data_IF_112650611902
#
_entry.id   IF_112650611902
#
_cell.length_a   1.000
_cell.length_b   1.000
_cell.length_c   1.000
_cell.angle_alpha   90.00
_cell.angle_beta   90.00
_cell.angle_gamma   90.00
#
_symmetry.space_group_name_H-M   'P 1'
#
loop_
_entity.id
_entity.type
_entity.pdbx_description
1 polymer ?
#
# COMPACT_ATOMS: atom_id res chain seq x y z
N UNK A 1 46.09 -7.01 20.46
CA UNK A 1 45.59 -6.23 21.81
C UNK A 1 44.19 -6.25 21.05
N UNK A 2 43.74 -7.22 21.87
CA UNK A 2 42.10 -7.57 21.68
C UNK A 2 40.84 -6.64 22.02
N UNK A 3 39.96 -6.40 21.04
CA UNK A 3 39.03 -5.57 22.09
C UNK A 3 37.63 -6.81 21.51
N UNK A 4 37.59 -7.41 22.07
CA UNK A 4 35.98 -8.23 21.94
C UNK A 4 34.72 -7.48 22.17
N UNK A 5 33.68 -7.25 21.24
CA UNK A 5 32.69 -6.52 21.32
C UNK A 5 31.67 -8.04 21.36
N UNK A 6 31.09 -7.61 22.21
CA UNK A 6 29.93 -8.55 23.23
C UNK A 6 28.11 -8.74 21.73
N UNK A 7 28.20 -9.17 21.45
CA UNK A 7 27.16 -9.11 20.92
C UNK A 7 25.93 -10.06 21.70
N UNK A 8 24.96 -9.45 22.24
CA UNK A 8 23.91 -9.79 22.94
C UNK A 8 22.51 -10.14 22.46
N UNK A 9 22.57 -11.26 21.69
CA UNK A 9 21.80 -11.34 20.47
C UNK A 9 19.73 -11.88 21.50
N UNK A 10 19.25 -10.95 21.46
CA UNK A 10 18.01 -10.45 21.83
C UNK A 10 16.96 -11.51 20.65
N UNK A 11 16.47 -12.71 20.71
CA UNK A 11 16.15 -13.30 19.67
C UNK A 11 14.59 -12.91 20.28
N UNK A 12 13.60 -12.21 18.88
CA UNK A 12 12.38 -12.05 19.49
C UNK A 12 11.44 -13.08 18.66
N UNK A 13 10.47 -13.61 19.47
CA UNK A 13 9.92 -14.52 18.43
C UNK A 13 8.08 -13.88 18.40
N UNK A 14 8.38 -13.81 16.77
CA UNK A 14 7.09 -12.95 16.42
C UNK A 14 6.05 -13.79 15.69
N UNK A 15 5.09 -13.70 16.89
CA UNK A 15 3.84 -14.84 16.89
C UNK A 15 3.07 -14.51 15.36
N UNK A 16 3.42 -15.10 13.93
CA UNK A 16 2.96 -14.87 12.63
C UNK A 16 1.51 -15.86 12.87
N UNK A 17 0.09 -15.21 13.02
CA UNK A 17 -0.58 -15.89 12.84
C UNK A 17 -1.08 -16.54 11.36
N UNK A 18 -1.13 -17.05 10.73
CA UNK A 18 -1.57 -17.93 9.47
C UNK A 18 -2.81 -19.05 9.57
N UNK A 19 -3.87 -17.94 8.93
CA UNK A 19 -5.28 -18.68 8.85
C UNK A 19 -4.69 -19.67 7.23
N UNK A 20 -4.84 -20.99 7.51
CA UNK A 20 -4.95 -22.14 6.11
C UNK A 20 -5.84 -22.95 6.02
N UNK A 21 -6.31 -23.22 5.25
CA UNK A 21 -7.57 -24.37 5.00
C UNK A 21 -7.10 -25.57 5.56
N UNK A 22 -7.93 -26.58 5.55
CA UNK A 22 -7.72 -27.68 6.44
C UNK A 22 -6.98 -28.86 5.55
N UNK A 23 -5.53 -28.74 5.65
CA UNK A 23 -4.72 -29.42 4.70
C UNK A 23 -3.83 -30.39 6.20
N UNK A 24 -4.00 -31.63 7.04
CA UNK A 24 -3.36 -31.85 8.05
C UNK A 24 -1.82 -31.23 7.64
N UNK A 25 -1.42 -31.23 8.47
CA UNK A 25 0.18 -30.42 8.01
C UNK A 25 0.31 -30.88 9.54
N UNK A 26 1.59 -32.00 9.96
CA UNK A 26 1.85 -31.54 11.60
C UNK A 26 1.99 -30.55 12.45
N UNK A 27 1.49 -30.73 13.04
CA UNK A 27 1.29 -29.59 14.14
C UNK A 27 3.19 -29.04 14.52
N UNK A 28 3.56 -27.98 14.16
CA UNK A 28 4.48 -27.47 14.81
C UNK A 28 4.15 -27.36 16.30
N UNK A 29 5.01 -27.05 17.07
CA UNK A 29 4.60 -26.84 18.39
C UNK A 29 4.47 -25.23 18.90
N UNK A 30 3.54 -25.05 19.33
CA UNK A 30 2.91 -23.63 19.58
C UNK A 30 4.02 -22.77 20.05
N UNK A 31 4.10 -21.21 19.71
CA UNK A 31 4.78 -20.91 20.23
C UNK A 31 5.24 -20.66 21.63
N UNK A 32 5.80 -20.74 22.20
CA UNK A 32 6.05 -20.77 23.74
C UNK A 32 5.68 -19.33 24.03
N UNK A 33 5.13 -18.99 24.50
CA UNK A 33 4.35 -17.84 25.15
C UNK A 33 5.61 -18.06 26.53
N UNK A 34 7.21 -16.88 26.68
CA UNK A 34 7.77 -16.41 27.41
C UNK A 34 6.63 -15.76 28.44
N UNK A 35 5.75 -15.93 29.61
CA UNK A 35 5.00 -15.23 30.48
C UNK A 35 6.42 -14.69 31.04
N UNK A 36 6.37 -13.90 30.59
CA UNK A 36 7.51 -12.63 31.14
C UNK A 36 6.42 -11.54 32.74
N UNK A 37 6.84 -12.17 33.69
CA UNK A 37 6.56 -11.29 34.96
C UNK A 37 5.03 -10.92 35.00
N UNK A 38 4.56 -12.47 35.32
CA UNK A 38 3.33 -11.88 35.93
C UNK A 38 3.36 -11.88 37.65
N UNK A 39 2.01 -10.89 37.97
CA UNK A 39 1.91 -10.48 39.20
C UNK A 39 1.62 -12.01 40.01
N UNK A 40 1.93 -11.90 40.94
CA UNK A 40 1.90 -12.57 42.49
C UNK A 40 0.24 -13.56 42.47
N UNK A 41 -0.29 -13.41 41.65
CA UNK A 41 -1.74 -13.93 41.61
C UNK A 41 -1.70 -15.53 41.49
N UNK A 42 -1.83 -16.24 42.27
CA UNK A 42 -1.68 -17.97 42.00
C UNK A 42 -2.63 -18.04 40.85
N UNK A 43 -3.89 -17.86 40.92
CA UNK A 43 -4.56 -17.97 40.22
C UNK A 43 -4.21 -17.86 38.41
N UNK A 44 -4.10 -16.57 38.47
CA UNK A 44 -3.56 -16.30 36.69
C UNK A 44 -2.27 -17.02 36.45
N UNK A 45 -1.38 -17.65 37.35
CA UNK A 45 0.07 -18.72 36.85
C UNK A 45 -1.03 -19.84 36.35
N UNK A 46 -1.51 -20.41 37.38
CA UNK A 46 -2.32 -21.38 36.81
C UNK A 46 -3.36 -21.56 35.64
N UNK A 47 -3.89 -20.19 35.57
CA UNK A 47 -4.75 -20.10 33.93
C UNK A 47 -3.66 -19.99 33.38
N UNK A 48 -2.91 -19.50 33.29
CA UNK A 48 -1.39 -19.59 32.20
C UNK A 48 -1.39 -20.88 31.68
N UNK A 49 -0.40 -21.72 33.06
CA UNK A 49 -0.39 -23.37 32.91
C UNK A 49 -1.43 -23.83 31.88
N UNK A 50 -2.91 -23.85 32.24
CA UNK A 50 -3.48 -24.20 31.83
C UNK A 50 -3.59 -24.05 30.04
N UNK A 51 -3.15 -22.94 29.90
CA UNK A 51 -3.41 -21.78 28.39
C UNK A 51 -2.29 -22.50 27.45
N UNK A 52 -1.31 -22.91 28.34
CA UNK A 52 0.37 -23.49 27.82
C UNK A 52 -0.06 -25.33 27.72
N UNK A 53 -0.70 -25.76 28.40
CA UNK A 53 -1.58 -26.97 28.70
C UNK A 53 -2.80 -27.10 27.43
N UNK A 54 -3.30 -26.42 26.68
CA UNK A 54 -4.31 -26.01 25.71
C UNK A 54 -5.66 -26.43 26.64
N UNK A 55 -5.44 -26.61 27.46
CA UNK A 55 -6.69 -25.95 28.62
C UNK A 55 -7.35 -25.29 28.76
N UNK A 56 -8.31 -24.83 27.35
CA UNK A 56 -9.15 -23.23 26.95
C UNK A 56 -10.15 -23.38 28.22
N UNK A 57 -11.12 -24.05 28.13
CA UNK A 57 -12.00 -24.24 29.06
C UNK A 57 -11.92 -24.06 30.32
N UNK A 58 -11.04 -24.84 31.08
CA UNK A 58 -10.66 -24.94 32.51
C UNK A 58 -10.05 -22.95 33.16
N UNK A 59 -8.97 -22.93 32.08
CA UNK A 59 -8.49 -21.54 32.16
C UNK A 59 -9.43 -20.23 31.92
N UNK A 60 -10.28 -20.77 31.26
CA UNK A 60 -11.80 -19.65 31.03
C UNK A 60 -12.86 -19.49 32.67
N UNK A 61 -13.05 -20.75 32.60
CA UNK A 61 -13.62 -20.76 34.21
C UNK A 61 -12.71 -20.34 35.35
N UNK A 62 -11.58 -20.87 35.96
CA UNK A 62 -10.65 -20.27 36.39
C UNK A 62 -11.00 -18.70 36.61
N UNK A 63 -10.68 -17.89 35.21
CA UNK A 63 -9.96 -16.64 35.07
C UNK A 63 -11.64 -15.75 35.01
N UNK A 64 -12.55 -16.40 35.29
CA UNK A 64 -13.71 -15.67 34.79
C UNK A 64 -14.80 -15.78 36.72
N UNK A 65 -14.05 -16.55 37.64
CA UNK A 65 -14.37 -17.00 38.82
C UNK A 65 -12.93 -16.04 39.65
N UNK A 66 -11.79 -15.78 39.09
CA UNK A 66 -10.96 -14.69 39.64
C UNK A 66 -11.64 -13.73 39.65
N UNK A 67 -11.63 -13.24 38.33
CA UNK A 67 -12.23 -11.68 38.05
C UNK A 67 -13.80 -11.31 38.68
N UNK A 68 -14.24 -12.05 38.84
CA UNK A 68 -15.99 -11.82 39.77
C UNK A 68 -15.88 -11.62 41.23
N UNK A 69 -14.34 -12.40 41.96
CA UNK A 69 -13.83 -12.22 43.09
C UNK A 69 -13.04 -10.99 43.94
N UNK A 70 -12.67 -10.78 42.85
CA UNK A 70 -11.45 -9.50 42.54
C UNK A 70 -11.87 -8.05 42.98
N UNK A 71 -11.52 -7.40 44.42
CA UNK A 71 -11.84 -5.74 44.44
C UNK A 71 -11.73 -5.03 43.54
N UNK A 72 -10.11 -5.47 42.75
CA UNK A 72 -9.83 -4.34 41.74
C UNK A 72 -9.09 -5.20 40.63
N UNK A 73 -9.79 -4.96 39.37
CA UNK A 73 -9.49 -5.65 38.43
C UNK A 73 -7.95 -6.03 38.08
N UNK A 74 -7.70 -7.06 37.45
CA UNK A 74 -6.31 -7.60 37.23
C UNK A 74 -5.78 -7.57 35.41
N UNK A 75 -5.11 -6.76 35.25
CA UNK A 75 -4.91 -6.81 33.54
C UNK A 75 -4.90 -7.92 33.02
N UNK A 76 -3.54 -8.88 33.86
CA UNK A 76 -2.94 -10.23 33.47
C UNK A 76 -4.09 -10.91 32.71
N UNK A 77 -5.34 -10.77 33.83
CA UNK A 77 -5.95 -12.12 34.25
C UNK A 77 -7.45 -11.87 32.71
N UNK A 78 -7.59 -10.71 32.49
CA UNK A 78 -8.24 -10.11 31.42
C UNK A 78 -7.62 -10.50 29.67
N UNK A 79 -6.16 -10.58 30.02
CA UNK A 79 -5.48 -10.36 29.19
C UNK A 79 -5.21 -12.12 28.60
N UNK A 80 -5.38 -13.16 29.32
CA UNK A 80 -5.17 -14.40 29.54
C UNK A 80 -6.86 -15.18 29.10
N UNK A 81 -7.83 -14.46 30.04
CA UNK A 81 -9.17 -14.82 29.58
C UNK A 81 -9.34 -14.34 27.91
N UNK A 82 -9.00 -13.48 27.36
CA UNK A 82 -9.40 -12.62 26.18
C UNK A 82 -7.91 -13.84 25.07
N UNK A 83 -7.14 -13.98 24.86
CA UNK A 83 -6.01 -15.08 24.81
C UNK A 83 -7.16 -16.67 24.93
N UNK A 84 -7.60 -17.19 26.26
CA UNK A 84 -8.27 -18.25 25.86
C UNK A 84 -9.28 -18.59 25.00
N UNK A 85 -10.03 -17.21 24.97
CA UNK A 85 -11.39 -17.18 24.41
C UNK A 85 -11.03 -17.01 22.82
N UNK A 86 -9.98 -16.49 22.39
CA UNK A 86 -9.26 -16.18 21.04
C UNK A 86 -8.99 -17.86 20.09
N UNK A 87 -7.95 -18.46 21.47
CA UNK A 87 -7.61 -19.75 21.01
C UNK A 87 -9.19 -21.18 20.83
N UNK A 88 -10.22 -20.79 21.18
CA UNK A 88 -11.37 -21.77 21.24
C UNK A 88 -12.31 -21.04 19.87
N UNK A 89 -11.49 -20.16 19.19
CA UNK A 89 -12.37 -19.22 18.26
C UNK A 89 -13.65 -18.57 18.56
N UNK A 90 -13.98 -18.39 20.11
CA UNK A 90 -14.71 -17.31 20.68
C UNK A 90 -14.52 -15.93 20.55
N UNK A 91 -14.51 -15.37 19.22
CA UNK A 91 -14.06 -13.73 19.07
C UNK A 91 -14.49 -13.01 19.85
N UNK A 92 -16.02 -12.78 19.79
CA UNK A 92 -17.15 -12.58 19.89
C UNK A 92 -16.58 -12.24 22.01
N UNK A 93 -16.08 -12.82 22.86
CA UNK A 93 -16.13 -13.36 23.78
C UNK A 93 -14.59 -12.61 24.28
N UNK A 94 -13.54 -12.52 23.33
CA UNK A 94 -11.93 -12.65 23.35
C UNK A 94 -11.58 -11.05 23.36
N UNK A 95 -12.56 -10.34 22.00
CA UNK A 95 -12.64 -9.06 22.07
C UNK A 95 -12.68 -8.14 23.79
N UNK A 96 -13.70 -7.96 24.15
CA UNK A 96 -13.92 -7.39 25.49
C UNK A 96 -13.04 -7.77 26.53
N UNK A 97 -12.99 -8.98 26.53
CA UNK A 97 -11.65 -9.32 27.22
C UNK A 97 -10.03 -8.44 27.09
N UNK A 98 -9.77 -8.70 25.60
CA UNK A 98 -8.53 -7.94 25.39
C UNK A 98 -8.38 -6.84 25.60
N UNK A 99 -9.67 -5.93 24.93
CA UNK A 99 -9.62 -4.56 25.37
C UNK A 99 -9.82 -4.11 26.65
N UNK A 100 -10.08 -4.68 27.59
CA UNK A 100 -9.99 -4.94 29.02
C UNK A 100 -8.70 -4.60 29.74
N UNK A 101 -8.22 -5.62 29.34
CA UNK A 101 -6.58 -5.97 29.73
C UNK A 101 -5.56 -4.98 29.18
N UNK A 102 -5.85 -4.34 28.17
CA UNK A 102 -5.46 -3.13 27.13
C UNK A 102 -5.43 -2.01 27.56
N UNK A 103 -6.48 -1.39 27.56
CA UNK A 103 -7.24 -0.41 28.31
C UNK A 103 -6.75 -0.42 29.98
N UNK A 104 -6.49 -1.06 30.76
CA UNK A 104 -6.07 -1.10 32.26
C UNK A 104 -4.62 -1.22 32.53
N UNK A 105 -3.71 -1.29 31.37
CA UNK A 105 -2.36 -1.27 31.43
C UNK A 105 -2.15 -0.45 30.24
N UNK A 106 -1.61 0.94 30.89
CA UNK A 106 -1.28 2.03 29.49
C UNK A 106 0.24 1.62 28.95
N UNK A 107 1.06 0.68 29.65
CA UNK A 107 2.75 0.29 29.21
C UNK A 107 2.15 -1.45 28.77
N UNK A 108 0.97 -1.88 28.46
CA UNK A 108 0.72 -3.33 27.80
C UNK A 108 1.95 -3.43 26.52
N UNK A 109 2.25 -4.66 26.80
CA UNK A 109 3.07 -5.69 26.02
C UNK A 109 2.90 -5.37 24.51
N UNK A 110 3.18 -5.45 23.70
CA UNK A 110 2.98 -4.87 22.42
C UNK A 110 2.05 -6.54 22.18
N UNK A 111 2.33 -7.36 22.34
CA UNK A 111 1.28 -8.85 21.97
C UNK A 111 0.09 -9.02 22.48
N UNK A 112 -0.60 -7.65 23.42
CA UNK A 112 -1.57 -7.67 24.26
C UNK A 112 -2.64 -6.02 23.14
N UNK A 113 -1.53 -5.89 23.04
CA UNK A 113 -2.24 -4.62 21.79
C UNK A 113 -2.38 -5.41 20.38
N UNK A 114 -1.43 -6.48 20.08
CA UNK A 114 -1.74 -7.21 18.62
C UNK A 114 -2.92 -8.19 18.36
N UNK A 115 -3.07 -8.75 20.00
CA UNK A 115 -4.56 -9.39 20.03
C UNK A 115 -5.95 -8.91 20.14
N UNK A 116 -5.48 -7.53 20.67
CA UNK A 116 -7.22 -6.35 20.35
C UNK A 116 -7.23 -6.21 18.71
N UNK A 117 -5.53 -5.75 18.23
CA UNK A 117 -5.68 -5.20 16.97
C UNK A 117 -6.65 -6.89 16.25
N UNK A 118 -5.89 -7.55 16.25
CA UNK A 118 -6.40 -8.88 14.94
C UNK A 118 -8.12 -9.07 15.50
N UNK A 119 -8.47 -9.04 16.64
CA UNK A 119 -10.02 -9.16 17.10
C UNK A 119 -10.48 -7.84 16.27
N UNK A 120 -10.06 -6.93 16.49
CA UNK A 120 -10.91 -5.66 15.71
C UNK A 120 -10.72 -6.05 14.48
N UNK A 121 -10.00 -6.15 13.97
CA UNK A 121 -9.53 -6.40 12.32
C UNK A 121 -10.41 -8.03 11.76
N UNK A 122 -10.58 -8.95 12.43
CA UNK A 122 -11.76 -9.92 12.20
C UNK A 122 -13.13 -9.28 12.18
N UNK A 123 -13.56 -8.12 13.20
CA UNK A 123 -14.78 -7.12 13.30
C UNK A 123 -14.67 -6.54 12.01
N UNK A 124 -14.03 -6.30 11.24
CA UNK A 124 -13.98 -5.14 10.62
C UNK A 124 -14.04 -3.63 11.07
N UNK A 125 -13.61 -3.80 12.25
CA UNK A 125 -14.04 -2.18 12.62
C UNK A 125 -12.60 -1.31 12.81
N UNK A 126 -12.38 -0.60 11.38
CA UNK A 126 -11.22 -0.44 11.14
C UNK A 126 -11.38 0.81 12.06
N UNK A 127 -12.25 1.95 12.46
CA UNK A 127 -12.47 2.92 13.03
C UNK A 127 -11.69 2.87 14.49
N UNK A 128 -12.01 1.57 15.17
CA UNK A 128 -12.13 1.06 16.90
C UNK A 128 -10.33 0.57 16.56
N UNK A 129 -9.43 0.15 15.34
CA UNK A 129 -8.42 -0.71 15.94
C UNK A 129 -7.26 0.88 16.15
N UNK A 130 -7.58 1.82 15.44
CA UNK A 130 -6.82 2.93 14.97
C UNK A 130 -6.09 3.17 16.45
N UNK A 131 -6.88 3.90 17.24
CA UNK A 131 -5.89 4.14 18.83
C UNK A 131 -5.06 2.92 19.12
N UNK A 132 -5.27 1.90 18.76
CA UNK A 132 -4.57 0.47 19.03
C UNK A 132 -3.32 0.45 18.22
N UNK A 133 -2.85 0.78 17.19
CA UNK A 133 -2.17 0.77 16.35
C UNK A 133 -0.91 2.03 15.94
N UNK A 134 -1.84 3.02 16.94
CA UNK A 134 -0.94 4.35 17.10
C UNK A 134 -0.38 3.77 18.07
N UNK A 135 -0.79 2.66 19.46
CA UNK A 135 0.41 2.78 20.76
C UNK A 135 1.52 1.88 20.46
N UNK A 136 1.26 0.78 19.05
CA UNK A 136 1.75 -0.44 18.93
C UNK A 136 3.38 0.72 18.10
N UNK A 137 2.68 1.17 17.26
CA UNK A 137 3.61 2.31 16.44
C UNK A 137 4.51 3.06 17.36
N UNK A 138 3.80 3.68 18.20
CA UNK A 138 4.83 4.43 19.38
C UNK A 138 5.84 3.37 19.71
N UNK A 139 5.16 2.02 20.54
CA UNK A 139 5.62 0.96 20.97
C UNK A 139 7.01 0.45 20.41
N UNK A 140 6.95 0.50 19.07
CA UNK A 140 7.97 -0.31 18.39
C UNK A 140 8.05 0.25 17.45
N UNK A 141 8.28 1.17 16.88
CA UNK A 141 8.43 2.29 15.47
C UNK A 141 9.01 1.39 14.29
N UNK A 142 9.99 0.91 14.57
CA UNK A 142 11.12 -0.02 13.41
C UNK A 142 10.36 -0.85 13.31
N UNK A 143 8.86 -1.57 13.69
CA UNK A 143 7.90 -2.23 12.97
C UNK A 143 6.91 -1.97 11.71
N UNK A 144 7.68 -2.17 10.61
CA UNK A 144 6.80 -1.70 9.42
C UNK A 144 5.68 -1.87 9.71
N UNK A 145 4.86 -3.34 10.11
CA UNK A 145 3.65 -3.93 9.76
C UNK A 145 2.61 -2.85 10.34
N UNK A 146 2.73 -2.38 11.66
CA UNK A 146 1.90 -1.37 12.38
C UNK A 146 2.17 -0.43 11.72
N UNK A 147 2.98 0.70 10.79
CA UNK A 147 3.11 1.61 10.14
C UNK A 147 1.77 1.57 8.81
N UNK A 148 1.83 0.06 8.20
CA UNK A 148 1.28 0.15 7.06
C UNK A 148 -0.07 -0.70 7.24
N UNK A 149 -0.41 -1.17 8.35
CA UNK A 149 -2.07 -1.50 9.23
C UNK A 149 -2.18 -0.26 9.29
N UNK A 150 -1.84 1.03 9.90
CA UNK A 150 -2.57 2.07 10.98
C UNK A 150 -2.73 3.17 9.35
N UNK A 151 -1.86 3.40 8.55
CA UNK A 151 -2.22 3.78 7.20
C UNK A 151 -3.48 3.09 6.48
N UNK A 152 -3.38 1.79 6.47
CA UNK A 152 -4.65 1.27 5.69
C UNK A 152 -5.95 1.24 6.62
N UNK A 153 -5.70 1.45 8.00
CA UNK A 153 -6.97 1.43 8.78
C UNK A 153 -7.54 3.18 8.39
N UNK A 154 -7.03 3.96 8.30
CA UNK A 154 -7.22 5.48 7.96
C UNK A 154 -7.81 5.55 6.95
N UNK A 155 -6.98 5.24 6.03
CA UNK A 155 -7.54 4.53 4.36
C UNK A 155 -9.00 4.34 4.16
N UNK A 156 -9.11 2.77 4.90
CA UNK A 156 -10.69 2.46 5.49
C UNK A 156 -11.66 3.06 5.79
N UNK A 157 -10.98 4.35 6.94
CA UNK A 157 -12.04 5.23 7.56
C UNK A 157 -12.16 6.31 6.79
N UNK A 158 -11.49 6.83 5.65
CA UNK A 158 -11.92 8.24 4.36
C UNK A 158 -10.81 9.08 5.28
N UNK A 159 -10.06 8.49 6.30
CA UNK A 159 -8.60 9.62 6.78
C UNK A 159 -7.73 9.89 5.66
N UNK A 160 -7.55 10.17 4.81
CA UNK A 160 -6.90 10.10 3.67
C UNK A 160 -5.47 11.02 4.11
N UNK A 161 -5.78 11.98 4.92
CA UNK A 161 -4.58 13.05 5.20
C UNK A 161 -3.76 12.00 6.32
N UNK A 162 -4.24 11.65 7.23
CA UNK A 162 -3.62 10.44 8.47
C UNK A 162 -2.64 9.28 7.70
N UNK A 163 -3.62 8.49 6.48
CA UNK A 163 -2.95 7.74 6.35
C UNK A 163 -1.68 8.26 5.52
N UNK A 164 -1.64 9.18 4.52
CA UNK A 164 -0.16 9.50 4.23
C UNK A 164 0.36 10.15 5.20
N UNK A 165 0.37 10.74 6.00
CA UNK A 165 1.21 11.17 7.10
C UNK A 165 1.57 10.21 7.82
N UNK A 166 1.33 9.22 8.33
CA UNK A 166 1.51 7.65 8.50
C UNK A 166 2.72 7.73 7.80
N UNK A 167 2.79 6.95 6.43
CA UNK A 167 2.89 6.50 5.11
C UNK A 167 4.47 7.44 5.21
N UNK A 168 4.26 8.44 5.10
CA UNK A 168 5.49 9.98 4.89
C UNK A 168 6.57 9.48 6.19
N UNK A 169 5.64 9.29 7.82
CA UNK A 169 6.57 9.14 8.47
C UNK A 169 7.08 7.86 8.48
N UNK A 170 6.55 6.93 8.26
CA UNK A 170 7.22 5.74 8.32
C UNK A 170 8.22 5.61 7.05
N UNK A 171 7.99 6.22 6.03
CA UNK A 171 9.15 6.65 5.20
C UNK A 171 10.64 7.28 5.45
N UNK A 172 10.52 8.78 6.11
CA UNK A 172 11.07 9.20 6.71
C UNK A 172 11.90 8.31 8.09
N UNK A 173 11.66 7.70 8.86
CA UNK A 173 12.39 6.85 9.62
C UNK A 173 12.88 5.31 8.95
N UNK A 174 12.34 5.29 7.80
CA UNK A 174 13.28 4.59 7.05
C UNK A 174 12.72 3.23 6.96
N UNK A 175 11.66 2.91 7.41
CA UNK A 175 11.13 1.36 7.93
C UNK A 175 10.70 0.92 6.50
N UNK A 176 9.86 1.27 5.26
CA UNK A 176 9.63 1.35 4.14
C UNK A 176 10.58 0.59 3.55
N UNK A 177 10.81 -0.80 3.03
CA UNK A 177 11.91 -1.54 2.57
C UNK A 177 11.52 -2.12 0.98
N UNK A 178 9.91 -2.41 0.92
CA UNK A 178 9.83 -3.05 -0.40
C UNK A 178 8.92 -2.34 -1.22
N UNK A 179 9.39 -2.68 -2.56
CA UNK A 179 8.32 -2.35 -4.03
C UNK A 179 7.14 -2.06 -3.48
N UNK A 180 6.36 -2.68 -3.22
CA UNK A 180 4.70 -2.35 -2.69
C UNK A 180 4.64 -0.89 -2.20
N UNK A 181 5.72 -0.82 -0.96
CA UNK A 181 5.37 0.34 0.40
C UNK A 181 5.75 1.90 -0.95
N UNK A 182 6.64 1.59 -1.45
CA UNK A 182 6.64 3.02 -2.42
C UNK A 182 5.55 2.94 -3.65
N UNK A 183 4.75 2.39 -3.75
CA UNK A 183 3.94 1.75 -4.26
C UNK A 183 3.12 2.54 -3.80
N UNK A 184 2.35 2.44 -2.87
CA UNK A 184 1.77 2.78 -1.97
C UNK A 184 1.54 4.42 -2.04
N UNK A 185 2.78 4.18 -0.85
CA UNK A 185 3.07 6.25 -0.93
C UNK A 185 3.05 7.04 -1.74
N UNK A 186 3.28 6.69 -3.12
CA UNK A 186 3.01 7.38 -4.13
C UNK A 186 1.36 7.60 -4.57
N UNK A 187 0.76 6.08 -4.42
CA UNK A 187 -0.57 6.22 -4.84
C UNK A 187 -1.40 7.36 -4.16
N UNK A 188 -1.26 7.22 -2.62
CA UNK A 188 -1.75 7.93 -1.69
C UNK A 188 -1.26 9.80 -1.84
N UNK A 189 -0.34 10.08 -2.38
CA UNK A 189 0.58 11.06 -2.78
C UNK A 189 -0.51 11.67 -4.19
N UNK A 190 -0.35 10.70 -5.06
CA UNK A 190 -1.50 11.17 -6.05
C UNK A 190 -2.77 11.39 -5.70
N UNK A 191 -2.95 10.19 -4.82
CA UNK A 191 -4.83 10.71 -4.48
C UNK A 191 -5.02 11.79 -3.49
N UNK A 192 -4.06 12.91 -2.97
CA UNK A 192 -3.91 13.66 -2.59
C UNK A 192 -3.59 14.94 -2.92
N UNK A 193 -3.10 15.23 -4.48
CA UNK A 193 -2.85 16.14 -4.90
C UNK A 193 -1.44 16.35 -5.06
N UNK A 194 -0.59 15.69 -4.55
CA UNK A 194 0.98 16.05 -4.27
C UNK A 194 1.48 15.02 -5.62
N UNK A 195 1.54 15.28 -6.89
CA UNK A 195 2.13 14.77 -7.95
C UNK A 195 3.79 14.79 -7.62
N UNK A 196 4.01 15.82 -7.52
CA UNK A 196 5.63 16.32 -7.31
C UNK A 196 5.91 15.37 -6.70
N UNK A 197 6.15 15.22 -5.24
CA UNK A 197 6.61 14.46 -4.20
C UNK A 197 6.23 13.22 -4.63
N UNK A 198 4.98 12.89 -5.29
CA UNK A 198 5.19 11.21 -5.57
C UNK A 198 5.96 10.95 -6.41
N UNK A 199 6.43 11.76 -7.59
CA UNK A 199 7.21 11.48 -8.60
C UNK A 199 8.98 11.33 -7.56
N UNK A 200 9.38 12.59 -7.21
CA UNK A 200 10.34 12.49 -6.31
C UNK A 200 10.84 11.30 -4.98
N UNK A 201 9.71 10.44 -5.03
CA UNK A 201 9.79 9.20 -3.89
C UNK A 201 9.96 8.25 -4.42
N UNK A 202 9.30 8.19 -6.10
CA UNK A 202 9.60 6.80 -6.99
C UNK A 202 10.69 6.96 -7.52
N UNK A 203 11.32 8.35 -7.79
CA UNK A 203 12.93 8.39 -8.66
C UNK A 203 13.80 8.00 -7.66
N UNK A 204 13.59 8.23 -6.57
CA UNK A 204 14.50 8.36 -5.24
C UNK A 204 14.51 6.14 -4.84
N UNK A 205 13.21 5.84 -4.82
CA UNK A 205 12.82 4.31 -4.62
C UNK A 205 13.44 3.53 -6.02
N UNK A 206 13.19 4.22 -7.02
CA UNK A 206 14.07 3.34 -8.06
C UNK A 206 15.47 2.84 -8.24
N UNK A 207 16.27 4.69 -7.88
CA UNK A 207 17.82 4.41 -7.80
C UNK A 207 18.39 3.81 -6.84
N UNK A 208 17.96 3.81 -5.38
CA UNK A 208 17.95 2.96 -4.65
C UNK A 208 17.74 1.25 -4.62
N UNK A 209 17.15 1.23 -5.91
CA UNK A 209 16.69 -0.63 -6.15
C UNK A 209 15.47 -0.89 -5.20
N UNK A 210 15.34 -0.04 -4.20
CA UNK A 210 14.09 -0.52 -3.75
C UNK A 210 12.85 -0.76 -4.37
N UNK A 211 12.37 -0.28 -5.92
CA UNK A 211 11.59 -0.06 -6.29
C UNK A 211 11.86 -0.95 -7.93
N UNK A 212 10.83 -2.04 -7.99
CA UNK A 212 11.59 -2.98 -9.57
C UNK A 212 10.87 -2.09 -10.50
N UNK A 213 12.35 -1.51 -11.42
CA UNK A 213 12.13 -1.15 -12.56
C UNK A 213 11.58 -1.79 -13.48
N UNK A 214 10.01 -1.94 -13.49
CA UNK A 214 9.51 -2.26 -14.54
C UNK A 214 8.48 -1.26 -15.32
N UNK A 215 7.80 -1.86 -16.37
CA UNK A 215 6.96 -0.73 -16.93
C UNK A 215 5.67 -0.42 -16.27
N UNK A 216 5.43 -0.83 -14.98
CA UNK A 216 4.78 -0.16 -14.11
C UNK A 216 4.98 1.34 -13.16
N UNK A 217 6.12 0.79 -12.73
CA UNK A 217 6.94 1.73 -12.01
C UNK A 217 7.40 3.11 -12.93
N UNK A 218 7.91 2.57 -14.13
CA UNK A 218 8.43 3.66 -14.92
C UNK A 218 6.96 4.40 -15.31
N UNK A 219 6.35 3.91 -15.62
CA UNK A 219 4.74 4.74 -16.26
C UNK A 219 4.21 5.61 -14.95
N UNK A 220 4.22 4.89 -13.83
CA UNK A 220 3.75 5.99 -12.51
C UNK A 220 4.95 6.85 -12.21
N UNK A 221 6.06 6.71 -12.04
CA UNK A 221 6.58 7.81 -12.26
C UNK A 221 6.75 8.86 -13.36
N UNK A 222 6.13 8.61 -14.61
CA UNK A 222 6.79 9.19 -15.46
C UNK A 222 5.01 10.11 -15.94
N UNK A 223 4.19 9.84 -15.29
CA UNK A 223 3.01 9.78 -15.29
C UNK A 223 2.81 11.20 -14.15
N UNK A 224 3.43 10.60 -12.59
CA UNK A 224 3.70 11.99 -11.53
C UNK A 224 4.27 13.34 -11.90
N UNK A 225 5.55 12.84 -12.95
CA UNK A 225 6.03 14.06 -13.91
C UNK A 225 5.49 15.30 -14.43
N UNK A 226 4.33 14.64 -15.22
CA UNK A 226 3.65 14.57 -16.29
C UNK A 226 2.66 15.51 -15.78
N UNK A 227 2.08 15.02 -14.42
CA UNK A 227 0.81 16.09 -13.79
C UNK A 227 1.56 16.74 -12.80
N UNK A 228 2.82 16.80 -12.65
CA UNK A 228 3.59 18.11 -11.85
C UNK A 228 3.89 19.36 -12.39
N UNK A 229 3.65 18.76 -14.16
CA UNK A 229 3.88 20.16 -14.75
C UNK A 229 5.76 19.78 -15.22
N UNK A 230 6.25 18.75 -14.57
CA UNK A 230 7.71 18.32 -14.91
C UNK A 230 7.98 17.72 -16.45
N UNK A 231 7.43 18.73 -17.59
CA UNK A 231 7.36 17.40 -18.23
C UNK A 231 8.68 17.02 -19.36
N UNK A 232 9.89 17.55 -19.27
CA UNK A 232 11.36 17.36 -19.05
C UNK A 232 11.46 16.20 -18.62
N UNK A 233 11.25 15.71 -17.17
CA UNK A 233 12.03 14.72 -16.43
C UNK A 233 10.51 13.74 -16.68
N UNK A 234 9.61 13.99 -17.44
CA UNK A 234 8.49 12.76 -17.84
C UNK A 234 9.03 12.17 -18.89
N UNK A 235 9.46 11.91 -19.77
CA UNK A 235 10.16 11.73 -21.21
C UNK A 235 10.53 10.54 -20.81
N UNK A 236 12.46 10.70 -19.94
CA UNK A 236 12.84 9.20 -19.67
C UNK A 236 12.35 8.53 -18.77
N UNK A 237 11.44 8.26 -18.02
CA UNK A 237 10.72 7.66 -17.39
C UNK A 237 9.79 6.57 -18.57
N UNK A 238 9.14 7.31 -19.69
CA UNK A 238 7.97 7.23 -20.14
C UNK A 238 8.56 6.30 -21.33
N UNK A 239 9.82 6.72 -21.38
CA UNK A 239 10.82 5.80 -22.78
C UNK A 239 11.04 4.50 -22.23
N UNK A 240 11.50 4.36 -20.84
CA UNK A 240 12.00 3.33 -19.98
C UNK A 240 11.03 2.48 -20.62
N UNK A 241 9.03 2.81 -19.71
CA UNK A 241 8.04 1.86 -19.88
C UNK A 241 8.04 1.41 -21.34
N UNK A 242 7.97 2.26 -21.95
CA UNK A 242 8.18 1.95 -23.70
C UNK A 242 8.64 0.91 -24.08
N UNK A 243 9.87 0.64 -23.88
CA UNK A 243 10.42 0.12 -24.02
C UNK A 243 10.54 -1.22 -23.84
N UNK A 244 10.25 -1.63 -22.39
CA UNK A 244 9.69 -3.07 -21.85
C UNK A 244 8.66 -2.94 -21.95
N UNK A 245 7.17 -2.27 -22.33
CA UNK A 245 6.03 -2.36 -22.49
C UNK A 245 5.69 -3.37 -23.90
N UNK A 246 4.84 -4.55 -23.30
CA UNK A 246 4.04 -5.10 -24.48
C UNK A 246 3.12 -5.37 -25.21
N UNK A 247 2.62 -3.89 -24.84
CA UNK A 247 1.66 -2.95 -25.84
C UNK A 247 2.50 -1.82 -26.11
N UNK A 248 1.15 -1.14 -27.08
CA UNK A 248 1.43 0.13 -27.62
C UNK A 248 1.23 1.32 -26.78
N UNK A 249 0.52 1.04 -25.86
CA UNK A 249 -0.13 2.32 -25.07
C UNK A 249 0.89 2.85 -24.21
N UNK A 250 2.05 2.30 -23.75
CA UNK A 250 3.16 3.20 -22.72
C UNK A 250 3.87 4.32 -23.99
N UNK A 251 4.08 4.09 -24.92
CA UNK A 251 4.29 4.78 -26.32
C UNK A 251 3.41 5.88 -26.69
N UNK A 252 2.03 5.31 -26.38
CA UNK A 252 1.09 6.42 -26.75
C UNK A 252 1.07 7.84 -25.57
N UNK A 253 1.24 7.06 -24.39
CA UNK A 253 1.41 7.83 -22.74
C UNK A 253 3.44 8.66 -23.40
N UNK A 254 3.83 8.68 -23.51
CA UNK A 254 5.07 9.01 -24.36
C UNK A 254 4.77 10.08 -25.27
N UNK A 255 3.92 10.10 -26.34
CA UNK A 255 3.55 11.07 -27.29
C UNK A 255 2.40 12.13 -26.83
N UNK A 256 1.80 11.46 -25.32
CA UNK A 256 1.02 12.59 -24.70
C UNK A 256 2.15 13.45 -24.39
N UNK A 257 3.26 13.57 -23.74
CA UNK A 257 4.12 14.20 -23.20
C UNK A 257 4.84 14.75 -24.29
N UNK A 258 5.75 14.61 -25.69
CA UNK A 258 6.03 14.62 -26.40
C UNK A 258 4.85 16.00 -27.11
N UNK A 259 3.64 15.39 -26.98
CA UNK A 259 2.59 16.66 -27.57
C UNK A 259 2.15 17.68 -26.61
N UNK A 260 2.74 17.78 -25.58
CA UNK A 260 2.40 18.70 -24.55
C UNK A 260 3.60 19.48 -24.47
N UNK A 261 4.99 19.39 -24.62
CA UNK A 261 6.10 19.88 -25.20
C UNK A 261 6.47 20.53 -26.39
N UNK A 262 5.34 20.20 -27.23
CA UNK A 262 5.69 20.46 -28.33
C UNK A 262 6.55 20.42 -29.53
N UNK A 263 7.02 18.95 -28.66
CA UNK A 263 7.99 18.35 -29.51
C UNK A 263 7.42 17.11 -30.56
N UNK A 264 6.90 17.73 -31.71
CA UNK A 264 5.69 17.51 -32.62
C UNK A 264 6.45 16.10 -33.34
N UNK A 265 7.91 15.86 -33.37
CA UNK A 265 8.56 15.09 -34.12
C UNK A 265 8.67 14.02 -33.39
N UNK A 266 9.14 13.91 -31.90
CA UNK A 266 9.59 12.98 -30.99
C UNK A 266 7.55 12.50 -30.40
N UNK A 267 6.46 13.20 -30.97
CA UNK A 267 5.47 12.56 -30.91
C UNK A 267 5.00 11.56 -31.96
N UNK A 268 5.25 12.08 -32.92
CA UNK A 268 5.55 11.02 -34.42
C UNK A 268 6.14 9.81 -34.09
N UNK A 269 7.02 10.29 -33.82
CA UNK A 269 7.70 8.86 -33.21
C UNK A 269 7.44 8.07 -32.53
N UNK A 270 6.99 8.36 -31.04
CA UNK A 270 6.39 7.79 -30.28
C UNK A 270 5.32 6.88 -30.84
N UNK A 271 4.57 7.63 -31.76
CA UNK A 271 2.61 7.24 -32.06
C UNK A 271 3.39 6.23 -32.88
N UNK A 272 4.74 6.05 -33.76
CA UNK A 272 4.66 5.43 -35.13
C UNK A 272 5.36 3.76 -34.32
N UNK A 273 5.86 4.09 -33.11
CA UNK A 273 6.45 2.77 -32.43
C UNK A 273 5.45 1.75 -31.41
N UNK A 274 4.50 2.64 -31.25
CA UNK A 274 3.10 2.09 -30.76
C UNK A 274 2.47 1.81 -31.46
N UNK A 275 2.03 1.98 -32.40
CA UNK A 275 1.46 1.23 -33.59
C UNK A 275 1.86 0.16 -34.54
N UNK A 276 3.11 0.49 -34.14
CA UNK A 276 3.59 -1.66 -34.77
C UNK A 276 3.56 -1.80 -33.81
N UNK A 277 4.01 -1.43 -32.53
CA UNK A 277 3.69 -2.76 -31.15
C UNK A 277 2.62 -3.12 -31.47
N UNK A 278 1.27 -2.47 -31.60
CA UNK A 278 -0.08 -2.98 -31.79
C UNK A 278 -0.92 -3.09 -30.09
N UNK A 279 -1.77 -3.46 -30.17
CA UNK A 279 -2.81 -3.48 -28.99
C UNK A 279 -3.16 -2.42 -28.00
N UNK A 280 -3.46 -1.03 -28.56
CA UNK A 280 -3.82 0.14 -28.30
C UNK A 280 -5.05 -0.12 -27.85
N UNK A 281 -5.13 0.49 -26.47
CA UNK A 281 -6.53 0.29 -25.67
C UNK A 281 -7.25 1.92 -26.39
N UNK A 282 -6.48 2.44 -26.64
CA UNK A 282 -7.45 3.56 -27.45
C UNK A 282 -6.75 4.31 -29.01
N UNK A 283 -7.05 3.02 -29.74
CA UNK A 283 -6.52 3.96 -31.24
C UNK A 283 -6.52 5.15 -31.78
N UNK A 284 -7.98 5.66 -31.67
CA UNK A 284 -8.64 6.57 -31.78
C UNK A 284 -7.84 7.94 -31.06
N UNK A 285 -7.55 7.75 -29.93
CA UNK A 285 -6.60 8.57 -29.12
C UNK A 285 -5.15 8.76 -30.00
N UNK A 286 -4.62 7.96 -30.64
CA UNK A 286 -3.22 7.38 -30.71
C UNK A 286 -3.05 8.27 -32.56
N UNK A 287 -4.47 7.82 -33.08
CA UNK A 287 -4.93 8.44 -34.50
C UNK A 287 -4.90 10.34 -34.45
N UNK A 288 -5.43 10.69 -33.30
CA UNK A 288 -6.19 11.89 -32.67
C UNK A 288 -4.32 12.51 -32.87
N UNK A 289 -3.51 12.06 -31.79
CA UNK A 289 -2.85 12.86 -31.47
C UNK A 289 -1.43 12.71 -32.79
N UNK A 290 -1.46 11.96 -33.80
CA UNK A 290 -0.70 11.36 -35.19
C UNK A 290 -1.37 13.30 -35.73
N UNK A 291 -2.54 12.97 -35.72
CA UNK A 291 -3.13 14.14 -36.87
C UNK A 291 -2.72 15.80 -36.46
N UNK A 292 -2.83 15.49 -34.80
CA UNK A 292 -2.72 17.17 -34.29
C UNK A 292 -0.87 17.19 -34.48
N UNK A 293 0.05 16.51 -34.48
CA UNK A 293 1.66 16.25 -34.50
C UNK A 293 1.75 16.76 -35.64
N UNK A 294 0.90 16.25 -36.45
CA UNK A 294 1.26 16.47 -38.42
C UNK A 294 0.77 17.84 -39.05
N UNK A 295 -0.21 18.10 -38.70
CA UNK A 295 -0.97 19.23 -38.58
C UNK A 295 -0.37 20.78 -38.31
N UNK A 296 0.74 20.48 -36.93
CA UNK A 296 1.01 21.53 -36.58
C UNK A 296 2.58 21.56 -37.02
N UNK A 297 3.03 20.95 -37.48
CA UNK A 297 4.27 20.48 -38.63
C UNK A 297 3.97 21.16 -40.00
N UNK A 298 2.31 21.52 -40.29
CA UNK A 298 1.78 22.09 -41.61
C UNK A 298 1.94 21.02 -42.57
N UNK A 299 1.91 19.70 -42.08
CA UNK A 299 1.78 18.74 -43.24
C UNK A 299 0.43 18.10 -43.07
N UNK A 300 -1.03 19.45 -43.76
CA UNK A 300 -2.05 19.20 -43.76
C UNK A 300 -2.52 17.44 -44.47
N UNK A 301 -1.85 17.31 -45.35
CA UNK A 301 -2.17 16.49 -46.24
C UNK A 301 -1.65 14.83 -45.59
N UNK A 302 -0.89 15.04 -45.04
CA UNK A 302 -0.51 13.72 -44.00
C UNK A 302 -1.63 13.29 -42.61
N UNK A 303 -1.82 14.30 -42.40
CA UNK A 303 -2.68 14.74 -40.91
C UNK A 303 -3.96 14.21 -41.28
N UNK A 304 -4.53 14.72 -42.67
CA UNK A 304 -5.94 14.25 -42.94
C UNK A 304 -6.29 12.73 -42.12
N UNK A 305 -6.15 11.70 -43.17
CA UNK A 305 -6.43 10.67 -43.01
C UNK A 305 -6.63 9.82 -41.51
N UNK A 306 -5.06 11.03 -40.46
CA UNK A 306 -5.56 10.22 -39.14
C UNK A 306 -6.46 10.74 -38.29
N UNK A 307 -6.83 12.22 -38.58
CA UNK A 307 -8.09 12.59 -38.04
C UNK A 307 -9.69 11.84 -38.77
N UNK A 308 -9.78 11.70 -40.28
CA UNK A 308 -10.89 10.61 -40.79
C UNK A 308 -10.98 9.27 -39.77
N UNK A 309 -9.83 8.65 -38.96
CA UNK A 309 -9.76 7.36 -38.55
C UNK A 309 -10.32 7.67 -37.00
N UNK A 310 -10.07 8.64 -36.46
CA UNK A 310 -10.02 9.43 -35.32
C UNK A 310 -12.01 9.62 -35.15
N UNK A 311 -13.01 10.37 -36.31
CA UNK A 311 -13.93 10.75 -36.35
C UNK A 311 -15.16 9.74 -35.49
N UNK A 312 -14.81 7.83 -35.95
CA UNK A 312 -15.90 7.45 -35.36
C UNK A 312 -15.64 6.64 -33.16
N UNK A 313 -14.75 8.03 -33.10
CA UNK A 313 -14.66 7.82 -31.56
C UNK A 313 -15.67 8.93 -31.23
N UNK A 314 -16.52 8.34 -30.12
CA UNK A 314 -17.46 9.19 -29.29
C UNK A 314 -16.67 10.34 -28.67
N UNK A 315 -15.60 9.72 -27.94
CA UNK A 315 -14.55 10.85 -27.30
C UNK A 315 -13.51 11.85 -28.38
N UNK A 316 -13.09 11.20 -29.41
CA UNK A 316 -12.34 11.87 -29.89
C UNK A 316 -12.73 12.71 -31.45
N UNK A 317 -14.03 12.29 -31.34
CA UNK A 317 -14.04 12.54 -32.80
C UNK A 317 -14.34 14.22 -33.11
N UNK A 318 -15.26 14.34 -31.73
CA UNK A 318 -15.93 15.93 -32.95
C UNK A 318 -14.09 16.87 -32.75
N UNK A 319 -12.65 16.61 -31.96
CA UNK A 319 -12.36 17.42 -32.05
C UNK A 319 -11.30 17.05 -33.26
N UNK A 320 -11.67 15.57 -33.94
CA UNK A 320 -10.52 15.41 -35.15
C UNK A 320 -11.54 16.01 -36.27
N UNK A 321 -12.87 16.29 -36.54
CA UNK A 321 -14.10 16.86 -37.16
C UNK A 321 -13.46 18.24 -37.48
N UNK A 322 -12.81 18.92 -36.19
CA UNK A 322 -12.91 20.41 -36.02
C UNK A 322 -11.64 20.65 -36.84
N UNK A 323 -10.46 19.72 -36.69
CA UNK A 323 -9.36 19.72 -37.08
C UNK A 323 -9.09 19.43 -39.08
N UNK A 324 -10.02 18.35 -39.59
CA UNK A 324 -10.65 18.51 -40.82
C UNK A 324 -11.13 19.87 -41.29
N UNK A 325 -11.67 19.97 -40.91
CA UNK A 325 -12.53 21.64 -41.41
C UNK A 325 -11.20 22.65 -41.52
N UNK A 326 -10.86 22.84 -40.25
CA UNK A 326 -9.58 23.79 -40.70
C UNK A 326 -8.49 23.92 -41.67
N UNK A 327 -8.24 22.02 -41.82
CA UNK A 327 -7.49 21.31 -42.68
C UNK A 327 -8.21 22.07 -44.58
N UNK A 328 -9.76 22.05 -44.45
CA UNK A 328 -9.85 22.25 -45.93
C UNK A 328 -10.41 23.85 -45.54
N UNK A 329 -10.26 24.59 -44.59
CA UNK A 329 -10.14 26.43 -44.93
C UNK A 329 -8.62 26.70 -44.82
N UNK A 330 -7.47 25.89 -45.04
CA UNK A 330 -6.15 26.56 -45.61
C UNK A 330 -5.98 25.76 -46.51
N UNK A 331 -6.23 24.55 -46.85
CA UNK A 331 -6.20 24.25 -48.51
C UNK A 331 -7.00 24.73 -49.40
N UNK A 332 -7.90 25.36 -48.96
CA UNK A 332 -8.37 26.37 -50.09
C UNK A 332 -8.03 27.58 -50.66
N UNK A 333 -7.11 28.04 -49.96
CA UNK A 333 -6.47 29.24 -50.41
C UNK A 333 -5.16 28.88 -51.15
#
# INVERSE_FOLDING_TARGET
MSRGSNRIATAFAVLALAVAPPIAVAQEPAPRIRLIELTPHLAVNDAAALIEATNYADAIALLEDFNANQAEPVPEAFYLLGLAHYQLGDYVKARPAAERAAMLAPDAPASWLELVVDLLKRAENHRAVIPWLERLVEKAPENKTYWLELSLAYERTGDLDRALATMRLANTIEVLTDDADFRRLSDLLINRGLPLQSAEVLEQALADQLVRADEAAYTKLGTAWFTAGELDKAVFPLENAARVASTGDAYVRLAVVHVAREDWPGAIAALHAGMGRGSLTDEAQANLLMGVSLYRQRQFEEARPWFEQATASAQHGAMAQEYLRAIDEVTRD
#
